data_IF_141228774011
#
_entry.id   IF_141228774011
#
_cell.length_a   1.000
_cell.length_b   1.000
_cell.length_c   1.000
_cell.angle_alpha   90.00
_cell.angle_beta   90.00
_cell.angle_gamma   90.00
#
_symmetry.space_group_name_H-M   'P 1'
#
loop_
_entity.id
_entity.type
_entity.pdbx_description
1 polymer ?
#
# COMPACT_ATOMS: atom_id res chain seq x y z
N UNK A 1 9.53 -15.85 -1.99
CA UNK A 1 9.45 -13.82 -1.78
C UNK A 1 10.48 -13.47 -1.48
N UNK A 2 11.79 -12.57 -1.93
CA UNK A 2 12.63 -12.21 -1.74
C UNK A 2 11.85 -10.48 -1.24
N UNK A 3 12.43 -9.79 -0.03
CA UNK A 3 12.13 -8.63 -0.02
C UNK A 3 13.26 -7.68 0.03
N UNK A 4 13.71 -6.75 -0.91
CA UNK A 4 14.54 -5.76 -0.80
C UNK A 4 14.79 -5.10 0.33
N UNK A 5 15.34 -5.01 1.04
CA UNK A 5 15.62 -3.66 2.11
C UNK A 5 15.97 -2.47 1.62
N UNK A 6 14.76 -1.46 1.66
CA UNK A 6 15.15 0.03 0.85
C UNK A 6 15.02 1.22 1.71
N UNK A 7 15.39 0.65 2.85
CA UNK A 7 14.65 1.92 3.96
C UNK A 7 15.03 3.28 3.56
N UNK A 8 14.34 4.04 4.37
CA UNK A 8 14.13 5.67 4.07
C UNK A 8 15.18 5.94 5.58
N UNK A 9 16.42 6.35 4.93
CA UNK A 9 17.66 6.59 5.79
C UNK A 9 17.80 7.85 6.91
N UNK A 10 17.03 9.11 6.53
CA UNK A 10 16.19 10.08 7.11
C UNK A 10 15.11 10.31 7.45
N UNK A 11 15.01 10.27 8.79
CA UNK A 11 13.52 10.28 9.27
C UNK A 11 12.83 11.91 9.05
N UNK A 12 13.66 13.06 8.68
CA UNK A 12 13.56 14.11 9.06
C UNK A 12 13.74 14.87 7.70
N UNK A 13 13.27 15.91 7.45
CA UNK A 13 13.50 16.60 6.41
C UNK A 13 13.39 18.28 6.27
N UNK A 14 13.79 19.39 5.86
CA UNK A 14 13.30 20.49 6.29
C UNK A 14 12.18 21.11 4.63
N UNK A 15 10.81 21.00 4.70
CA UNK A 15 9.95 21.20 3.79
C UNK A 15 10.76 22.69 3.34
N UNK A 16 10.07 22.58 1.58
CA UNK A 16 10.93 23.73 0.90
C UNK A 16 9.80 24.57 0.87
N UNK A 17 8.87 24.48 1.11
CA UNK A 17 7.67 25.28 0.88
C UNK A 17 7.56 26.33 2.70
N UNK A 18 8.02 25.61 3.34
CA UNK A 18 7.65 26.91 4.99
C UNK A 18 9.23 26.27 5.77
N UNK A 19 10.03 25.81 5.46
CA UNK A 19 10.67 25.95 6.34
C UNK A 19 11.43 25.05 7.21
N UNK A 20 9.91 24.72 7.70
CA UNK A 20 10.22 23.69 8.98
C UNK A 20 10.20 22.11 9.03
N UNK A 21 10.82 21.98 9.67
CA UNK A 21 11.15 20.53 9.96
C UNK A 21 9.98 19.50 10.20
N UNK A 22 10.06 18.84 9.04
CA UNK A 22 8.93 17.76 9.28
C UNK A 22 9.24 15.88 8.75
N UNK A 23 8.83 15.10 9.11
CA UNK A 23 9.04 13.69 9.25
C UNK A 23 8.43 13.07 8.06
N UNK A 24 9.04 11.74 7.55
CA UNK A 24 8.77 10.93 6.84
C UNK A 24 8.05 9.68 7.44
N UNK A 25 8.60 9.07 8.85
CA UNK A 25 8.01 8.19 9.35
C UNK A 25 8.24 8.65 10.66
N UNK A 26 7.68 8.06 11.39
CA UNK A 26 7.34 8.10 13.36
C UNK A 26 7.74 7.16 13.83
N UNK A 27 7.70 7.38 15.88
CA UNK A 27 7.61 6.01 16.09
C UNK A 27 6.60 5.48 16.07
N UNK A 28 5.86 4.13 16.37
CA UNK A 28 4.91 3.64 16.61
C UNK A 28 4.65 3.62 18.32
N UNK A 29 5.37 3.53 19.02
CA UNK A 29 5.50 3.61 20.40
C UNK A 29 5.18 2.26 20.82
N UNK A 30 4.08 2.23 22.15
CA UNK A 30 3.88 0.65 22.67
C UNK A 30 3.02 0.57 21.96
N UNK A 31 1.93 1.11 20.82
CA UNK A 31 0.93 0.65 20.03
C UNK A 31 1.45 -0.88 19.02
N UNK A 32 0.38 -1.65 18.99
CA UNK A 32 0.53 -2.64 18.41
C UNK A 32 0.08 -2.77 17.03
N UNK A 33 1.31 -3.51 15.90
CA UNK A 33 0.20 -3.33 14.94
C UNK A 33 -0.74 -4.98 14.93
N UNK A 34 -1.86 -4.01 14.38
CA UNK A 34 -3.21 -5.12 14.24
C UNK A 34 -3.72 -4.65 13.48
N UNK A 35 -3.71 -4.14 12.06
CA UNK A 35 -4.52 -3.85 10.90
C UNK A 35 -2.81 -3.69 9.60
N UNK A 36 -3.29 -4.57 8.13
CA UNK A 36 -2.99 -4.08 7.36
C UNK A 36 -3.62 -3.06 6.46
N UNK A 37 -3.29 -1.94 5.43
CA UNK A 37 -3.89 -1.35 4.71
C UNK A 37 -3.23 -1.01 3.42
N UNK A 38 -4.01 -1.45 2.64
CA UNK A 38 -3.51 -1.75 0.99
C UNK A 38 -4.03 -0.63 0.00
N UNK A 39 -3.12 -0.10 -0.42
CA UNK A 39 -3.03 1.10 -0.61
C UNK A 39 -2.38 0.88 -2.40
N UNK A 40 -2.62 1.92 -3.54
CA UNK A 40 -1.50 2.20 -4.71
C UNK A 40 -0.52 3.43 -4.76
N UNK A 41 0.09 3.63 -5.51
CA UNK A 41 1.43 4.89 -5.33
C UNK A 41 0.47 5.82 -5.77
N UNK A 42 -0.42 5.78 -6.75
CA UNK A 42 -1.18 6.84 -7.81
C UNK A 42 -0.07 7.30 -8.64
N UNK A 43 1.08 7.08 -8.79
CA UNK A 43 2.25 7.18 -9.95
C UNK A 43 2.42 6.78 -11.02
N UNK A 44 1.69 6.57 -11.91
CA UNK A 44 1.14 6.74 -13.24
C UNK A 44 2.89 6.42 -13.79
N UNK A 45 3.97 7.12 -13.82
CA UNK A 45 5.44 7.02 -13.94
C UNK A 45 6.23 6.05 -13.74
N UNK A 46 5.55 5.88 -13.02
CA UNK A 46 6.59 4.17 -12.83
C UNK A 46 5.64 2.79 -13.27
N UNK A 47 4.52 2.48 -13.74
CA UNK A 47 4.34 1.78 -14.56
C UNK A 47 4.60 0.28 -13.71
N UNK A 48 4.03 -0.03 -12.88
CA UNK A 48 4.48 -1.34 -11.73
C UNK A 48 6.02 -1.25 -11.68
N UNK A 49 6.90 -0.39 -11.63
CA UNK A 49 8.54 -0.56 -10.87
C UNK A 49 8.54 0.09 -9.60
N UNK A 50 8.34 -0.90 -8.28
CA UNK A 50 8.39 -0.72 -7.51
C UNK A 50 9.57 0.70 -6.95
N UNK A 51 10.53 -0.23 -7.52
CA UNK A 51 12.22 0.62 -7.53
C UNK A 51 12.30 2.13 -7.53
N UNK A 52 11.30 2.55 -8.39
CA UNK A 52 11.55 4.21 -8.94
C UNK A 52 10.59 4.63 -7.78
N UNK A 53 9.63 4.10 -7.51
CA UNK A 53 9.05 4.69 -6.31
C UNK A 53 10.20 4.74 -4.76
N UNK A 54 10.36 3.55 -4.57
CA UNK A 54 11.13 3.24 -3.27
C UNK A 54 12.71 3.93 -3.74
N UNK A 55 13.16 4.24 -4.73
CA UNK A 55 14.33 5.44 -4.94
C UNK A 55 13.80 6.59 -4.23
N UNK A 56 12.89 7.20 -5.14
CA UNK A 56 12.53 8.66 -4.80
C UNK A 56 11.71 8.73 -3.43
N UNK A 57 11.44 7.55 -2.90
CA UNK A 57 11.26 7.96 -1.62
C UNK A 57 13.12 8.58 -0.34
N UNK A 58 13.68 8.07 -0.60
CA UNK A 58 14.78 8.12 -0.43
C UNK A 58 15.07 9.75 -0.10
N UNK A 59 14.66 10.48 -0.89
CA UNK A 59 14.94 11.87 -1.21
C UNK A 59 14.19 12.79 -1.41
N UNK A 60 13.02 12.43 -1.46
CA UNK A 60 11.13 13.27 -1.81
C UNK A 60 11.48 13.90 -0.06
N UNK A 61 10.96 15.57 -0.40
CA UNK A 61 10.56 16.08 0.81
C UNK A 61 9.07 15.89 0.73
N UNK A 62 8.62 15.24 1.45
CA UNK A 62 7.16 14.78 1.33
C UNK A 62 7.03 13.89 3.04
N UNK A 63 5.77 14.49 3.50
CA UNK A 63 5.34 13.48 4.71
C UNK A 63 4.70 12.42 4.88
N UNK A 64 4.85 11.60 3.43
CA UNK A 64 4.06 10.36 2.91
C UNK A 64 5.43 9.55 2.97
N UNK A 65 5.04 8.42 3.00
CA UNK A 65 5.29 7.01 3.59
C UNK A 65 4.50 5.69 3.43
N UNK A 66 5.24 4.88 2.77
CA UNK A 66 4.41 3.04 3.07
C UNK A 66 5.87 2.20 3.64
N UNK A 67 5.26 1.01 4.69
CA UNK A 67 6.34 0.25 4.48
C UNK A 67 6.54 -0.23 3.63
N UNK A 68 5.55 -1.38 2.47
CA UNK A 68 5.91 -1.64 1.79
C UNK A 68 5.60 -1.68 0.09
N UNK A 69 6.39 -1.61 -1.00
CA UNK A 69 5.63 -1.27 -2.25
C UNK A 69 6.07 -2.53 -2.93
N UNK A 70 5.05 -3.25 -3.12
CA UNK A 70 4.67 -4.26 -4.33
C UNK A 70 5.31 -4.08 -5.21
N UNK A 71 5.57 -4.43 -7.13
CA UNK A 71 6.01 -4.01 -8.23
C UNK A 71 6.07 -5.08 -8.92
N UNK A 72 5.84 -4.99 -10.40
CA UNK A 72 6.73 -6.56 -11.21
C UNK A 72 8.14 -6.61 -11.27
N UNK A 73 8.81 -5.73 -10.26
CA UNK A 73 9.93 -6.17 -10.61
C UNK A 73 10.52 -6.85 -9.51
N UNK A 74 9.93 -5.76 -7.83
CA UNK A 74 10.33 -6.74 -6.55
C UNK A 74 8.99 -6.28 -5.60
N UNK A 75 10.20 -6.38 -4.18
CA UNK A 75 9.10 -6.11 -3.38
C UNK A 75 10.06 -5.41 -2.45
N UNK A 76 9.82 -4.40 -2.51
CA UNK A 76 11.22 -3.35 -1.69
C UNK A 76 9.91 -2.66 0.40
N UNK A 77 11.02 -2.94 1.05
CA UNK A 77 10.52 -2.57 1.92
C UNK A 77 11.08 -1.39 2.35
N UNK A 78 10.57 -0.05 2.71
CA UNK A 78 10.88 1.24 2.72
C UNK A 78 10.91 1.92 4.23
N UNK A 79 9.74 1.72 5.01
CA UNK A 79 9.93 1.75 6.59
C UNK A 79 10.07 0.54 7.30
N UNK A 80 10.63 0.69 8.36
CA UNK A 80 11.20 -0.48 9.32
C UNK A 80 9.76 -0.70 9.79
N UNK A 81 8.77 -2.25 10.18
CA UNK A 81 7.63 -2.48 10.83
C UNK A 81 7.29 -1.28 12.30
N UNK A 82 8.86 -1.57 13.01
CA UNK A 82 8.32 -1.34 14.14
C UNK A 82 8.23 0.56 14.24
N UNK A 83 8.18 1.15 13.09
CA UNK A 83 7.85 2.61 12.82
C UNK A 83 6.70 2.92 12.26
N UNK A 84 6.11 4.36 12.40
CA UNK A 84 4.94 4.47 11.64
C UNK A 84 5.32 4.82 10.68
N UNK A 85 4.90 4.36 9.73
CA UNK A 85 4.52 5.21 8.40
C UNK A 85 3.60 5.97 7.80
N UNK A 86 3.57 7.48 7.17
CA UNK A 86 2.77 8.35 7.38
C UNK A 86 1.62 7.70 6.03
N UNK A 87 1.01 7.26 5.80
CA UNK A 87 0.30 6.73 4.99
C UNK A 87 -1.52 6.21 4.89
N UNK A 88 -1.95 6.73 6.44
CA UNK A 88 -3.14 6.86 6.47
C UNK A 88 -3.67 7.51 8.27
N UNK A 89 -3.63 8.89 8.38
CA UNK A 89 -3.32 9.56 9.51
C UNK A 89 -5.38 9.21 9.86
N UNK A 90 -4.66 8.96 11.88
CA UNK A 90 -5.87 8.90 12.53
C UNK A 90 -7.01 10.36 12.12
N UNK A 91 -7.96 10.06 11.74
CA UNK A 91 -9.09 10.93 12.00
C UNK A 91 -10.32 10.63 12.59
N UNK A 92 -11.29 11.42 13.01
CA UNK A 92 -12.25 10.73 13.82
C UNK A 92 -13.58 10.82 12.78
N UNK A 93 -13.48 10.67 11.71
CA UNK A 93 -14.52 10.44 10.08
C UNK A 93 -14.18 9.20 10.04
N UNK A 94 -12.64 8.85 10.33
CA UNK A 94 -12.31 7.69 10.24
C UNK A 94 -13.52 6.52 9.84
N UNK A 95 -13.77 5.30 9.41
CA UNK A 95 -14.72 4.00 9.53
C UNK A 95 -14.17 3.28 10.31
N UNK A 96 -12.95 2.89 10.64
CA UNK A 96 -12.77 1.94 11.66
C UNK A 96 -10.86 2.65 12.29
N UNK A 97 -10.55 1.82 13.51
CA UNK A 97 -9.80 1.88 14.02
C UNK A 97 -8.04 2.47 13.51
N UNK A 98 -8.11 1.93 12.23
CA UNK A 98 -6.56 1.72 11.31
C UNK A 98 -6.06 3.19 11.17
N UNK A 99 -5.07 2.70 11.26
CA UNK A 99 -4.12 4.32 11.24
C UNK A 99 -2.64 4.27 11.15
N UNK A 100 -1.96 4.71 10.76
CA UNK A 100 -0.73 5.53 10.74
C UNK A 100 0.41 4.17 12.43
N UNK A 101 -0.30 4.46 13.20
CA UNK A 101 0.55 4.00 14.58
C UNK A 101 -0.25 2.65 14.89
N UNK A 102 -1.41 2.13 14.14
CA UNK A 102 -1.64 0.96 14.21
C UNK A 102 -1.50 -0.41 13.26
N UNK A 103 -1.18 0.28 12.03
CA UNK A 103 -1.36 -0.29 10.66
C UNK A 103 0.40 -0.58 10.04
N UNK A 104 0.36 -1.77 9.42
CA UNK A 104 1.22 -1.75 8.18
C UNK A 104 0.41 -1.38 6.83
N UNK A 105 1.11 -0.11 5.99
CA UNK A 105 1.15 0.04 4.65
C UNK A 105 1.65 -0.30 3.86
N UNK A 106 0.78 -0.91 2.69
CA UNK A 106 1.06 -2.02 1.71
C UNK A 106 0.91 -1.35 0.23
N UNK A 107 1.69 -0.81 -0.75
CA UNK A 107 1.48 0.16 -1.61
C UNK A 107 1.68 -1.38 -2.96
N UNK A 108 0.73 -1.38 -3.35
CA UNK A 108 0.39 -2.32 -4.71
C UNK A 108 0.95 -0.91 -5.86
N UNK A 109 2.22 -1.33 -6.74
CA UNK A 109 2.26 -0.21 -7.79
C UNK A 109 1.70 -0.73 -8.52
N UNK A 110 0.49 0.16 -9.33
CA UNK A 110 -0.19 -0.24 -10.15
C UNK A 110 0.62 0.18 -11.76
N UNK A 111 -0.12 -0.14 -12.76
CA UNK A 111 -0.27 0.12 -14.09
C UNK A 111 -1.79 1.05 -15.01
N UNK A 112 -1.06 1.84 -15.49
CA UNK A 112 -2.39 2.78 -16.36
C UNK A 112 -2.22 2.72 -17.94
N UNK A 113 -3.14 2.62 -18.44
CA UNK A 113 -3.10 2.49 -19.67
C UNK A 113 -2.86 4.29 -20.77
N UNK A 114 -3.21 4.79 -20.21
CA UNK A 114 -3.56 6.22 -20.56
C UNK A 114 -2.64 6.76 -19.38
N UNK A 115 -1.32 7.25 -19.78
CA UNK A 115 -0.32 7.69 -18.58
C UNK A 115 -0.62 9.45 -18.57
N UNK A 116 -1.44 10.18 -19.80
CA UNK A 116 -1.97 11.23 -19.70
C UNK A 116 -2.89 11.80 -19.14
N UNK A 117 -3.82 10.81 -18.24
CA UNK A 117 -4.52 11.25 -17.37
C UNK A 117 -4.34 11.09 -15.83
N UNK A 118 -4.91 11.50 -14.98
CA UNK A 118 -4.48 11.19 -13.48
C UNK A 118 -5.39 10.96 -13.07
N UNK A 119 -7.07 11.18 -13.18
CA UNK A 119 -7.95 11.00 -12.76
C UNK A 119 -7.83 9.90 -12.11
N UNK A 120 -8.51 9.91 -10.53
CA UNK A 120 -8.57 8.41 -9.93
C UNK A 120 -10.18 7.53 -10.30
N UNK A 121 -10.74 8.45 -11.59
CA UNK A 121 -12.24 8.40 -11.67
C UNK A 121 -11.37 7.45 -13.57
N UNK A 122 -10.46 7.92 -13.34
CA UNK A 122 -10.04 6.62 -14.92
C UNK A 122 -10.40 5.01 -14.50
N UNK A 123 -10.98 4.35 -15.79
CA UNK A 123 -11.16 2.88 -15.43
C UNK A 123 -10.29 2.17 -15.89
N UNK A 124 -9.17 2.53 -16.31
CA UNK A 124 -7.52 1.70 -16.91
C UNK A 124 -6.40 1.46 -15.83
N UNK A 125 -6.78 2.26 -14.78
CA UNK A 125 -5.82 1.82 -13.48
C UNK A 125 -5.97 0.62 -13.41
N UNK A 126 -4.89 -0.26 -13.34
CA UNK A 126 -4.39 -2.05 -13.06
C UNK A 126 -3.85 -2.24 -12.14
N UNK A 127 -3.53 -3.97 -11.76
CA UNK A 127 -2.25 -4.08 -10.99
C UNK A 127 -2.11 -5.24 -12.24
N UNK A 128 -1.04 -5.91 -12.50
CA UNK A 128 -0.69 -7.29 -12.86
C UNK A 128 -0.96 -7.95 -11.99
N UNK A 129 -1.03 -9.52 -12.64
CA UNK A 129 -1.75 -10.69 -11.65
C UNK A 129 -0.28 -11.39 -10.97
N UNK A 130 1.16 -10.63 -11.63
CA UNK A 130 2.25 -10.76 -10.69
C UNK A 130 1.94 -9.98 -9.45
N UNK A 131 1.72 -8.69 -9.12
CA UNK A 131 1.63 -7.86 -8.35
C UNK A 131 0.57 -8.31 -7.27
N UNK A 132 -0.68 -9.06 -7.87
CA UNK A 132 -1.79 -9.13 -6.95
C UNK A 132 -1.30 -10.32 -6.12
N UNK A 133 -0.41 -11.13 -6.97
CA UNK A 133 0.24 -12.20 -6.40
C UNK A 133 1.21 -12.59 -5.13
N UNK A 134 1.93 -11.45 -5.72
CA UNK A 134 2.93 -11.22 -4.29
C UNK A 134 2.60 -10.19 -3.13
N UNK A 135 1.72 -9.84 -3.67
CA UNK A 135 0.81 -8.42 -2.82
C UNK A 135 0.07 -9.44 -1.81
N UNK A 136 -0.37 -10.49 -1.93
CA UNK A 136 -1.28 -11.36 -1.64
C UNK A 136 -0.83 -12.42 -0.54
N UNK A 137 0.32 -12.70 -0.92
CA UNK A 137 1.50 -13.62 -0.24
C UNK A 137 2.17 -12.70 0.94
N UNK A 138 2.28 -11.35 0.33
CA UNK A 138 2.99 -10.45 1.17
C UNK A 138 2.01 -9.99 2.71
N UNK A 139 0.99 -9.59 2.43
CA UNK A 139 0.02 -9.55 3.14
C UNK A 139 -0.87 -10.95 4.24
N UNK A 140 -0.44 -11.60 3.23
CA UNK A 140 -0.75 -12.96 4.09
C UNK A 140 0.33 -13.47 5.23
N UNK A 141 1.51 -13.10 5.02
CA UNK A 141 2.89 -13.33 5.78
C UNK A 141 2.60 -12.07 6.68
N UNK A 142 2.71 -11.17 6.85
CA UNK A 142 2.06 -10.22 7.60
C UNK A 142 1.22 -9.91 8.54
N UNK A 143 0.19 -10.99 8.08
CA UNK A 143 -1.21 -10.72 8.93
C UNK A 143 -0.74 -12.10 9.85
N UNK A 144 -0.38 -13.00 9.63
CA UNK A 144 0.30 -14.45 10.26
C UNK A 144 1.37 -13.42 11.38
N UNK A 145 2.60 -12.91 11.12
CA UNK A 145 4.03 -12.48 11.67
C UNK A 145 2.87 -11.52 13.13
N UNK A 146 1.93 -10.99 12.70
CA UNK A 146 1.42 -9.79 13.95
C UNK A 146 0.17 -10.16 14.29
N UNK A 147 -0.44 -11.34 13.87
CA UNK A 147 -2.04 -12.46 14.44
C UNK A 147 -3.35 -11.32 14.07
N UNK A 148 -3.04 -10.58 12.68
CA UNK A 148 -3.88 -10.04 12.24
C UNK A 148 -4.87 -10.28 11.48
N UNK A 149 -6.23 -10.26 12.22
CA UNK A 149 -7.95 -10.86 11.42
C UNK A 149 -7.74 -10.68 10.04
N UNK A 150 -8.75 -11.45 9.68
CA UNK A 150 -8.37 -11.17 7.62
C UNK A 150 -9.37 -10.07 7.90
N UNK A 151 -10.46 -9.83 8.95
CA UNK A 151 -11.55 -8.37 8.28
C UNK A 151 -10.23 -7.24 8.85
N UNK A 152 -9.19 -7.25 9.70
CA UNK A 152 -8.54 -6.31 9.74
C UNK A 152 -7.26 -5.73 8.50
N UNK A 153 -7.12 -6.79 7.49
CA UNK A 153 -6.99 -6.34 6.27
C UNK A 153 -7.95 -5.31 5.00
N UNK A 154 -7.39 -4.05 5.11
CA UNK A 154 -8.59 -3.01 4.64
C UNK A 154 -7.67 -1.85 3.67
N UNK A 155 -8.84 -1.19 2.50
CA UNK A 155 -8.32 -0.41 1.72
C UNK A 155 -8.08 0.46 2.53
N UNK A 156 -7.54 1.80 2.24
CA UNK A 156 -7.56 2.88 2.21
C UNK A 156 -9.17 3.28 2.51
N UNK A 157 -9.52 3.31 1.66
CA UNK A 157 -10.88 3.43 0.90
C UNK A 157 -11.55 2.95 2.56
N UNK A 158 -11.74 1.81 2.59
CA UNK A 158 -12.62 1.26 3.96
C UNK A 158 -12.03 1.88 5.06
N UNK A 159 -11.14 2.98 5.40
CA UNK A 159 -11.12 3.35 6.30
C UNK A 159 -11.37 5.03 6.21
N UNK A 160 -11.48 5.62 4.93
CA UNK A 160 -10.91 7.00 4.91
C UNK A 160 -12.46 7.16 3.82
N UNK A 161 -12.60 6.54 2.97
CA UNK A 161 -13.85 6.99 1.82
C UNK A 161 -12.64 7.40 0.42
N UNK A 162 -11.27 7.58 0.82
CA UNK A 162 -10.62 7.70 -0.32
C UNK A 162 -10.51 6.70 -1.38
N UNK A 163 -10.40 7.01 -2.65
CA UNK A 163 -10.39 5.96 -3.88
C UNK A 163 -8.96 5.19 -3.85
N UNK A 164 -8.27 4.68 -3.05
CA UNK A 164 -7.13 4.11 -2.98
C UNK A 164 -7.51 2.60 -2.04
N UNK A 165 -6.94 1.50 -2.75
CA UNK A 165 -6.37 2.06 -3.92
C UNK A 165 -7.70 1.82 -5.16
N UNK A 166 -7.05 2.30 -6.35
CA UNK A 166 -8.11 2.88 -7.12
C UNK A 166 -8.49 1.48 -8.17
N UNK A 167 -7.71 0.31 -8.42
CA UNK A 167 -8.17 -0.69 -9.21
C UNK A 167 -8.79 -1.87 -8.07
N UNK A 168 -8.89 -1.64 -6.85
CA UNK A 168 -9.88 -2.08 -6.14
C UNK A 168 -11.35 -1.56 -5.77
N UNK A 169 -11.57 -0.28 -6.46
CA UNK A 169 -11.92 0.83 -5.91
C UNK A 169 -13.66 1.04 -6.84
N UNK A 170 -15.01 0.60 -6.55
CA UNK A 170 -15.70 1.44 -7.56
C UNK A 170 -16.64 0.11 -7.68
N UNK A 171 -17.66 0.19 -8.12
CA UNK A 171 -18.76 -0.59 -9.15
C UNK A 171 -19.05 -0.98 -10.58
N UNK A 172 -17.76 0.22 -11.20
CA UNK A 172 -17.87 0.04 -12.40
C UNK A 172 -16.77 -1.15 -13.11
N UNK A 173 -16.53 -1.26 -14.08
CA UNK A 173 -15.58 -2.13 -14.77
C UNK A 173 -14.20 -1.46 -15.48
N UNK A 174 -13.16 -1.99 -14.69
CA UNK A 174 -12.02 -1.87 -15.27
C UNK A 174 -11.93 -2.25 -16.67
N UNK A 175 -11.22 -1.05 -17.67
CA UNK A 175 -11.01 -1.13 -18.84
C UNK A 175 -9.90 -2.23 -19.24
N UNK A 176 -9.38 -2.81 -18.49
CA UNK A 176 -8.16 -3.33 -19.01
C UNK A 176 -8.10 -4.95 -18.40
N UNK A 177 -9.10 -5.47 -16.98
CA UNK A 177 -8.97 -6.55 -17.11
C UNK A 177 -10.07 -6.76 -16.92
N UNK A 178 -11.36 -6.37 -17.07
CA UNK A 178 -12.89 -6.66 -17.40
C UNK A 178 -13.32 -7.07 -16.35
N UNK A 179 -13.05 -6.70 -15.44
CA UNK A 179 -13.34 -7.21 -13.80
C UNK A 179 -14.34 -5.90 -13.13
N UNK A 180 -15.50 -6.33 -12.55
CA UNK A 180 -15.35 -5.08 -11.51
C UNK A 180 -14.36 -4.36 -10.20
N UNK A 181 -14.18 -3.42 -9.98
CA UNK A 181 -13.22 -3.11 -9.14
C UNK A 181 -13.41 -3.85 -8.37
N UNK A 182 -14.71 -3.73 -7.29
CA UNK A 182 -14.98 -4.12 -6.09
C UNK A 182 -14.21 -5.49 -6.13
N UNK A 183 -14.87 -6.84 -7.02
CA UNK A 183 -14.91 -8.06 -7.03
C UNK A 183 -13.48 -7.83 -7.03
N UNK A 184 -12.22 -7.31 -7.86
CA UNK A 184 -10.89 -7.60 -7.56
C UNK A 184 -10.50 -7.27 -6.21
N UNK A 185 -10.96 -6.43 -5.70
CA UNK A 185 -10.67 -6.41 -3.97
C UNK A 185 -11.31 -7.66 -3.37
N UNK A 186 -12.00 -8.19 -3.58
CA UNK A 186 -12.83 -9.81 -2.94
C UNK A 186 -12.00 -11.10 -3.27
N UNK A 187 -11.67 -10.76 -4.79
CA UNK A 187 -10.74 -11.73 -5.25
C UNK A 187 -8.90 -11.56 -4.14
N UNK A 188 -8.92 -10.54 -4.27
CA UNK A 188 -7.49 -9.94 -3.62
C UNK A 188 -7.48 -10.72 -1.93
N UNK A 189 -8.27 -10.87 -1.13
CA UNK A 189 -8.74 -11.13 -0.51
C UNK A 189 -9.29 -12.50 0.14
N UNK A 190 -9.44 -13.26 -1.10
CA UNK A 190 -9.48 -14.23 -0.96
C UNK A 190 -7.98 -15.46 -0.93
N UNK A 191 -7.35 -14.80 -2.21
CA UNK A 191 -6.36 -15.00 -2.37
C UNK A 191 -5.30 -14.79 -1.50
N UNK A 192 -5.35 -13.72 -0.16
CA UNK A 192 -4.51 -13.64 1.17
C UNK A 192 -5.11 -14.92 2.07
N UNK A 193 -6.41 -14.99 2.19
CA UNK A 193 -6.67 -15.80 3.18
C UNK A 193 -6.38 -17.71 2.41
N UNK A 194 -6.10 -17.75 1.28
CA UNK A 194 -5.60 -19.02 0.34
C UNK A 194 -4.12 -19.27 1.21
N UNK A 195 -3.36 -18.25 0.70
CA UNK A 195 -1.82 -18.24 0.95
C UNK A 195 -1.24 -18.07 2.85
N UNK A 196 -2.53 -18.06 3.17
CA UNK A 196 -2.51 -18.42 4.97
C UNK A 196 -2.60 -19.77 5.51
N UNK A 197 -3.23 -20.57 4.65
CA UNK A 197 -3.60 -21.82 4.61
C UNK A 197 -2.47 -22.78 4.77
N UNK A 198 -1.84 -22.51 3.34
CA UNK A 198 -0.78 -23.38 2.75
C UNK A 198 0.37 -22.75 3.12
N UNK A 199 1.29 -22.18 4.00
CA UNK A 199 2.55 -21.67 3.84
C UNK A 199 3.79 -22.69 3.35
N UNK A 200 3.49 -23.81 3.29
CA UNK A 200 4.51 -24.94 2.78
C UNK A 200 3.78 -25.49 0.75
N UNK A 201 3.15 -25.43 0.42
CA UNK A 201 2.88 -25.22 -1.02
C UNK A 201 3.22 -23.96 -1.99
N UNK A 202 3.76 -23.24 -1.68
CA UNK A 202 4.43 -22.15 -2.88
C UNK A 202 5.69 -22.45 -3.28
#
# INVERSE_FOLDING_TARGET
>A
MEIIQKIIKERTFIDPKDGKTKSRFGYRGHNQIAWIIVHYTGDYGSQGCAKKTADAMQTWKRTVSTHYLVGDDAIYQTVKDKHAAWHCPYEKSNKCAASNCVAIGVDLVERKRNPRSHSVKDRDWYFTDKVIQDGAQLVAMLADKYNIPQDHIVRHYDVTGKWCPRPFVGNDTNEITGDIHEIGWAMFKERVRLARRCPDDV
#
